data_IF_000603062480
#
_entry.id   IF_000603062480
#
_cell.length_a   1.000
_cell.length_b   1.000
_cell.length_c   1.000
_cell.angle_alpha   90.00
_cell.angle_beta   90.00
_cell.angle_gamma   90.00
#
_symmetry.space_group_name_H-M   'P 1'
#
loop_
_entity.id
_entity.type
_entity.pdbx_description
1 polymer ?
#
# COMPACT_ATOMS: atom_id res chain seq x y z
N UNK A 1 -6.70 -9.76 17.85
CA UNK A 1 -5.91 -10.38 17.53
C UNK A 1 -4.93 -10.28 16.28
N UNK A 2 -3.65 -9.62 16.50
CA UNK A 2 -2.86 -9.52 15.65
C UNK A 2 -2.91 -10.77 14.02
N UNK A 3 -2.66 -10.34 13.60
CA UNK A 3 -1.90 -11.49 12.08
C UNK A 3 -1.12 -12.03 12.58
N UNK A 4 -1.31 -13.48 13.07
CA UNK A 4 -0.41 -14.72 12.64
C UNK A 4 0.56 -14.99 12.09
N UNK A 5 1.47 -15.24 11.99
CA UNK A 5 2.91 -15.93 11.25
C UNK A 5 2.52 -16.39 10.42
N UNK A 6 1.68 -17.04 10.29
CA UNK A 6 0.89 -18.09 9.37
C UNK A 6 0.19 -17.48 8.32
N UNK A 7 -0.24 -16.28 8.33
CA UNK A 7 -1.16 -15.53 7.41
C UNK A 7 0.12 -14.50 7.00
N UNK A 8 1.02 -14.44 7.42
CA UNK A 8 2.21 -13.44 6.53
C UNK A 8 3.54 -14.15 6.29
N UNK A 9 2.83 -13.85 4.23
CA UNK A 9 4.06 -14.27 3.84
C UNK A 9 4.95 -13.26 3.63
N UNK A 10 6.50 -13.46 4.03
CA UNK A 10 7.79 -12.67 3.39
C UNK A 10 8.11 -12.99 2.06
N UNK A 11 8.89 -12.56 0.95
CA UNK A 11 9.60 -13.15 -0.12
C UNK A 11 10.99 -13.00 -0.35
N UNK A 12 11.35 -11.59 0.15
CA UNK A 12 12.88 -10.79 0.51
C UNK A 12 12.84 -9.91 1.90
N UNK A 13 13.96 -10.03 2.61
CA UNK A 13 14.05 -9.68 3.84
C UNK A 13 13.95 -8.26 3.05
N UNK A 14 13.25 -7.02 3.93
CA UNK A 14 13.58 -5.68 3.58
C UNK A 14 15.02 -5.18 4.34
N UNK A 15 15.76 -5.06 3.39
CA UNK A 15 17.13 -4.50 3.83
C UNK A 15 17.17 -2.51 5.16
N UNK A 16 15.59 -1.65 4.59
CA UNK A 16 15.93 -0.87 5.65
C UNK A 16 14.79 -0.72 6.46
N UNK A 17 15.25 -0.74 8.01
CA UNK A 17 14.56 -0.65 9.21
C UNK A 17 13.39 -0.46 9.19
N UNK A 18 13.02 0.94 8.49
CA UNK A 18 11.37 1.66 8.33
C UNK A 18 10.55 0.99 7.61
N UNK A 19 10.83 0.34 6.75
CA UNK A 19 10.43 -0.58 5.96
C UNK A 19 9.54 -1.36 6.54
N UNK A 20 10.70 -2.36 7.52
CA UNK A 20 10.35 -3.84 8.46
C UNK A 20 9.29 -3.24 9.37
N UNK A 21 9.87 -2.22 10.10
CA UNK A 21 8.67 -1.73 11.52
C UNK A 21 7.34 -0.82 10.55
N UNK A 22 7.52 -0.83 9.37
CA UNK A 22 5.80 -0.31 8.52
C UNK A 22 5.37 -1.34 8.49
N UNK A 23 5.38 -2.55 7.96
CA UNK A 23 5.24 -3.93 7.97
C UNK A 23 5.22 -4.43 9.01
N UNK A 24 5.81 -4.94 10.36
CA UNK A 24 5.41 -4.95 11.72
C UNK A 24 4.39 -4.44 11.99
N UNK A 25 4.04 -3.38 12.01
CA UNK A 25 2.38 -2.38 12.03
C UNK A 25 1.56 -2.79 11.76
N UNK A 26 1.30 -3.03 9.90
CA UNK A 26 0.53 -3.50 9.41
C UNK A 26 -0.24 -5.11 10.22
N UNK A 27 0.79 -6.22 10.17
CA UNK A 27 0.42 -7.28 10.78
C UNK A 27 0.22 -7.18 12.07
N UNK A 28 0.70 -6.19 13.11
CA UNK A 28 0.14 -5.66 14.51
C UNK A 28 -0.97 -5.56 14.83
N UNK A 29 -1.66 -4.51 13.34
CA UNK A 29 -2.96 -4.29 13.80
C UNK A 29 -3.96 -4.74 12.31
N UNK A 30 -3.53 -5.79 11.68
CA UNK A 30 -4.52 -6.57 10.67
C UNK A 30 -4.84 -7.55 11.99
N UNK A 31 -6.58 -8.07 11.73
CA UNK A 31 -7.25 -8.68 12.37
C UNK A 31 -6.99 -10.15 12.11
N UNK A 32 -6.47 -11.18 13.00
CA UNK A 32 -6.28 -12.20 12.97
C UNK A 32 -8.24 -12.96 12.53
N UNK A 33 -8.31 -13.09 11.37
CA UNK A 33 -9.67 -13.54 11.03
C UNK A 33 -9.62 -13.61 9.66
N UNK A 34 -10.22 -14.76 9.12
CA UNK A 34 -10.50 -15.02 7.63
C UNK A 34 -11.43 -14.17 6.74
N UNK A 35 -10.70 -13.38 5.69
CA UNK A 35 -9.35 -13.95 5.16
C UNK A 35 -8.39 -12.91 4.76
N UNK A 36 -8.28 -12.60 6.11
CA UNK A 36 -7.19 -11.64 5.95
C UNK A 36 -5.34 -12.20 6.06
N UNK A 37 -4.81 -11.52 4.87
CA UNK A 37 -3.40 -12.65 4.80
C UNK A 37 -2.79 -11.52 4.15
N UNK A 38 -1.64 -11.27 4.61
CA UNK A 38 -0.13 -9.98 3.89
C UNK A 38 0.50 -10.80 3.09
N UNK A 39 1.35 -10.75 2.06
CA UNK A 39 2.24 -11.23 1.32
C UNK A 39 3.22 -9.77 1.43
N UNK A 40 4.25 -9.71 1.59
CA UNK A 40 4.98 -8.60 1.39
C UNK A 40 6.40 -8.87 0.72
N UNK A 41 7.23 -8.01 0.58
CA UNK A 41 8.77 -7.77 -0.07
C UNK A 41 8.32 -9.21 -2.01
N UNK A 42 7.74 -8.71 -2.42
CA UNK A 42 7.71 -9.72 -3.74
C UNK A 42 8.28 -9.21 -4.97
N UNK A 43 8.64 -9.49 -5.89
CA UNK A 43 8.56 -9.16 -7.47
C UNK A 43 7.46 -10.12 -8.34
N UNK A 44 7.31 -9.20 -9.40
CA UNK A 44 6.83 -10.66 -10.47
C UNK A 44 7.17 -9.26 -11.90
N UNK A 45 7.23 -10.16 -13.04
CA UNK A 45 6.89 -9.51 -14.20
C UNK A 45 6.11 -9.54 -14.87
N UNK A 46 5.69 -8.12 -15.28
CA UNK A 46 4.44 -7.86 -16.21
C UNK A 46 4.54 -8.49 -17.65
N UNK A 47 3.12 -8.21 -18.13
CA UNK A 47 3.42 -8.93 -19.60
C UNK A 47 4.01 -8.25 -20.26
N UNK A 48 4.60 -6.72 -20.01
CA UNK A 48 5.17 -5.77 -20.87
C UNK A 48 7.07 -6.17 -20.54
N UNK A 49 7.11 -7.16 -19.87
CA UNK A 49 8.24 -7.01 -19.24
C UNK A 49 8.87 -6.30 -17.84
N UNK A 50 7.93 -5.74 -18.03
CA UNK A 50 8.73 -5.28 -16.63
C UNK A 50 8.79 -5.53 -15.28
N UNK A 51 9.35 -5.27 -14.69
CA UNK A 51 10.00 -6.05 -13.44
C UNK A 51 8.76 -5.06 -12.42
N UNK A 52 8.01 -5.43 -11.64
CA UNK A 52 7.38 -4.76 -10.57
C UNK A 52 7.40 -5.07 -8.73
N UNK A 53 7.96 -4.38 -7.59
CA UNK A 53 8.59 -4.61 -6.93
C UNK A 53 7.16 -3.82 -6.06
N UNK A 54 6.96 -4.99 -5.46
CA UNK A 54 5.60 -4.80 -3.83
C UNK A 54 5.76 -4.40 -3.13
N UNK A 55 5.58 -3.69 -1.70
CA UNK A 55 5.87 -3.54 -0.37
C UNK A 55 5.26 -4.47 0.06
N UNK A 56 3.70 -4.38 0.08
CA UNK A 56 2.64 -5.60 0.29
C UNK A 56 1.55 -5.48 -0.14
N UNK A 57 0.86 -6.23 -0.02
CA UNK A 57 -0.43 -7.36 -0.91
C UNK A 57 -1.00 -7.75 0.23
N UNK A 58 -2.41 -6.84 0.19
CA UNK A 58 -3.26 -7.39 1.70
C UNK A 58 -4.50 -7.93 0.99
N UNK A 59 -4.91 -9.00 1.35
CA UNK A 59 -6.33 -9.70 1.42
C UNK A 59 -7.12 -9.21 2.79
N UNK A 60 -8.30 -8.55 2.34
CA UNK A 60 -9.38 -8.41 3.12
C UNK A 60 -10.83 -8.95 2.76
N UNK A 61 -11.44 -8.67 3.93
CA UNK A 61 -13.00 -8.86 3.50
C UNK A 61 -13.40 -7.92 2.41
N UNK A 62 -12.42 -6.45 2.73
CA UNK A 62 -12.77 -5.43 1.93
C UNK A 62 -12.84 -5.36 -0.01
N UNK A 63 -11.77 -6.59 -0.13
CA UNK A 63 -11.09 -6.55 -1.51
C UNK A 63 -9.10 -6.82 -1.07
N UNK A 64 -8.58 -6.51 -2.27
CA UNK A 64 -7.24 -7.33 -2.15
C UNK A 64 -6.63 -5.60 -2.55
N UNK A 65 -5.56 -5.35 -1.91
CA UNK A 65 -5.17 -4.26 -1.49
C UNK A 65 -3.36 -3.94 -2.04
N UNK A 66 -2.74 -3.46 -2.74
CA UNK A 66 -1.37 -3.53 -3.31
C UNK A 66 -0.94 -2.04 -2.49
N UNK A 67 -0.41 -1.93 -1.17
CA UNK A 67 0.14 -1.23 -0.35
C UNK A 67 1.38 -0.93 -0.71
N UNK A 68 1.99 0.25 -1.22
CA UNK A 68 3.36 0.89 -1.27
C UNK A 68 3.69 1.71 -0.02
N UNK A 69 4.41 1.64 0.80
CA UNK A 69 4.80 1.70 2.08
C UNK A 69 6.03 3.27 1.48
N UNK A 70 5.73 4.51 2.16
CA UNK A 70 6.45 5.56 2.18
C UNK A 70 6.48 6.11 3.91
N UNK A 71 8.08 5.98 4.05
CA UNK A 71 8.57 6.22 4.95
C UNK A 71 9.83 7.43 5.83
N UNK A 72 9.49 7.85 4.71
CA UNK A 72 10.48 8.92 5.22
C UNK A 72 9.70 10.50 6.29
N UNK A 73 8.45 10.38 6.28
CA UNK A 73 8.43 11.30 7.53
C UNK A 73 8.08 12.96 6.70
N UNK A 74 7.90 14.31 7.73
CA UNK A 74 7.99 15.55 7.15
C UNK A 74 6.63 15.60 7.05
N UNK A 75 6.64 16.63 5.73
CA UNK A 75 5.28 17.54 5.54
C UNK A 75 5.20 16.87 3.92
N UNK A 76 3.56 16.73 3.67
CA UNK A 76 3.50 16.39 2.38
C UNK A 76 2.47 17.21 1.84
N UNK A 77 2.65 18.41 0.92
CA UNK A 77 1.79 19.03 0.02
C UNK A 77 1.89 18.44 -1.61
N UNK A 78 0.62 19.26 -2.20
CA UNK A 78 0.71 18.69 -3.58
C UNK A 78 -1.13 18.51 -3.32
N UNK A 79 -0.87 17.92 -4.66
CA UNK A 79 -2.24 16.90 -5.36
C UNK A 79 -2.03 15.57 -6.04
N UNK A 80 -2.72 15.16 -6.66
CA UNK A 80 -2.96 13.66 -7.04
C UNK A 80 -1.58 13.43 -8.27
N UNK A 81 -1.42 14.05 -8.46
CA UNK A 81 -0.17 13.97 -9.71
C UNK A 81 0.98 14.54 -9.09
N UNK A 82 0.92 15.52 -7.90
CA UNK A 82 2.99 15.74 -7.75
C UNK A 82 2.49 16.12 -6.65
N UNK A 83 3.65 15.60 -5.37
CA UNK A 83 3.61 16.28 -3.86
C UNK A 83 5.16 16.82 -3.82
N UNK A 84 4.69 17.73 -3.03
CA UNK A 84 5.96 18.46 -2.57
C UNK A 84 6.10 17.92 -1.05
N UNK A 85 7.58 17.29 -0.97
CA UNK A 85 7.76 16.32 0.12
C UNK A 85 8.86 17.29 1.41
N UNK A 86 8.42 17.97 1.93
CA UNK A 86 9.41 18.73 2.44
C UNK A 86 9.98 17.85 4.25
N UNK A 87 11.25 17.91 4.25
CA UNK A 87 11.63 17.26 5.27
C UNK A 87 12.95 18.20 5.75
N UNK A 88 13.50 18.56 6.71
CA UNK A 88 14.55 19.20 7.65
C UNK A 88 15.05 20.19 6.19
N UNK A 89 13.94 21.54 5.92
CA UNK A 89 14.77 22.33 5.32
C UNK A 89 14.66 22.23 3.74
N UNK A 90 14.34 20.63 3.40
CA UNK A 90 14.79 20.47 1.95
C UNK A 90 13.57 19.67 1.94
N UNK A 91 12.50 20.12 0.25
CA UNK A 91 11.94 19.86 -0.34
C UNK A 91 11.96 19.34 -1.35
N UNK A 92 11.50 18.22 -1.46
CA UNK A 92 11.77 17.44 -2.80
C UNK A 92 10.33 17.33 -3.67
N UNK A 93 10.23 17.71 -5.07
CA UNK A 93 9.51 17.19 -5.77
C UNK A 93 8.87 15.76 -6.62
N UNK A 94 8.28 15.07 -6.10
CA UNK A 94 8.08 13.65 -6.87
C UNK A 94 6.64 13.14 -7.50
N UNK A 95 6.57 12.73 -8.48
CA UNK A 95 5.53 12.02 -8.77
C UNK A 95 4.58 11.54 -7.57
N UNK A 96 3.17 11.90 -7.66
CA UNK A 96 2.23 10.78 -6.70
C UNK A 96 2.33 9.44 -6.87
N UNK A 97 3.29 8.39 -5.76
CA UNK A 97 3.43 7.55 -5.59
C UNK A 97 2.17 6.46 -6.24
N UNK A 98 1.18 6.72 -5.93
CA UNK A 98 -0.27 6.03 -6.13
C UNK A 98 -0.55 6.09 -7.81
N UNK A 99 0.33 6.32 -8.16
CA UNK A 99 0.18 6.84 -10.10
C UNK A 99 0.91 4.72 -10.26
N UNK A 100 2.07 4.64 -9.88
CA UNK A 100 3.02 3.51 -10.43
C UNK A 100 2.18 2.57 -9.36
N UNK A 101 1.84 2.64 -7.74
CA UNK A 101 0.82 1.88 -7.43
C UNK A 101 0.01 1.22 -8.10
N UNK A 102 -0.92 2.40 -8.79
CA UNK A 102 -2.28 1.57 -9.40
C UNK A 102 -1.84 1.04 -10.70
N UNK A 103 -0.38 1.47 -10.99
CA UNK A 103 -0.04 0.79 -12.59
C UNK A 103 0.64 -0.73 -12.14
N UNK A 104 1.18 -0.61 -11.08
CA UNK A 104 1.19 -2.35 -10.63
C UNK A 104 0.05 -2.92 -10.37
N UNK A 105 -0.68 -2.43 -9.38
CA UNK A 105 -1.75 -3.30 -9.22
C UNK A 105 -2.63 -3.93 -9.99
N UNK A 106 -3.13 -3.03 -11.54
CA UNK A 106 -3.94 -3.41 -12.89
C UNK A 106 -3.11 -4.44 -13.41
N UNK A 107 -1.38 -4.42 -13.76
CA UNK A 107 -0.21 -5.49 -14.63
C UNK A 107 -0.72 -6.86 -13.12
N UNK A 108 -0.76 -6.81 -11.63
CA UNK A 108 -0.50 -7.50 -10.75
C UNK A 108 -2.13 -8.43 -11.13
N UNK A 109 -3.18 -7.69 -11.27
CA UNK A 109 -4.94 -8.37 -11.50
C UNK A 109 -4.83 -8.96 -12.60
N UNK A 110 -4.47 -8.32 -13.83
CA UNK A 110 -4.18 -9.17 -15.33
C UNK A 110 -3.22 -10.80 -14.39
N UNK A 111 -1.71 -10.10 -14.28
CA UNK A 111 -1.56 -11.57 -14.49
C UNK A 111 -1.90 -12.75 -13.77
N UNK A 112 -2.71 -12.14 -12.82
CA UNK A 112 -3.30 -13.30 -11.73
C UNK A 112 -4.73 -13.62 -12.31
N UNK A 113 -5.62 -13.18 -13.16
CA UNK A 113 -6.38 -13.36 -14.25
C UNK A 113 -6.53 -13.84 -15.25
N UNK A 114 -5.38 -14.16 -15.51
CA UNK A 114 -4.64 -15.57 -16.38
C UNK A 114 -4.42 -16.71 -15.75
N UNK A 115 -4.04 -16.96 -14.77
CA UNK A 115 -4.03 -18.15 -13.98
C UNK A 115 -5.02 -19.38 -14.03
N UNK A 116 -4.61 -20.35 -14.10
CA UNK A 116 -5.84 -21.47 -14.58
C UNK A 116 -6.91 -21.64 -13.58
N UNK A 117 -6.62 -20.88 -12.26
CA UNK A 117 -7.53 -20.97 -10.93
C UNK A 117 -8.66 -19.96 -11.21
N UNK A 118 -8.37 -18.84 -12.14
CA UNK A 118 -9.07 -17.97 -12.62
C UNK A 118 -9.91 -18.54 -13.74
N UNK A 119 -9.71 -19.16 -14.46
CA UNK A 119 -10.37 -19.58 -15.32
C UNK A 119 -12.29 -19.18 -15.48
N UNK A 120 -12.87 -18.40 -16.40
CA UNK A 120 -14.22 -18.67 -16.27
C UNK A 120 -14.56 -17.44 -15.12
N UNK A 121 -13.80 -16.98 -14.33
CA UNK A 121 -14.04 -15.88 -13.50
C UNK A 121 -13.07 -14.26 -14.06
N UNK A 122 -13.68 -13.18 -13.18
CA UNK A 122 -13.79 -12.20 -13.54
C UNK A 122 -12.17 -11.61 -13.15
N UNK A 123 -11.15 -11.33 -13.32
CA UNK A 123 -9.61 -11.12 -13.22
C UNK A 123 -10.24 -10.19 -11.85
N UNK A 124 -9.10 -10.45 -10.83
CA UNK A 124 -8.82 -9.88 -9.32
C UNK A 124 -9.07 -8.35 -9.42
N UNK A 125 -9.92 -7.35 -9.25
CA UNK A 125 -9.86 -6.01 -8.63
C UNK A 125 -8.79 -5.91 -7.47
N UNK A 126 -7.80 -4.80 -7.86
CA UNK A 126 -6.35 -4.80 -6.81
C UNK A 126 -6.21 -3.12 -6.79
N UNK A 127 -7.08 -2.82 -5.53
CA UNK A 127 -6.92 -1.44 -5.19
C UNK A 127 -5.36 -0.95 -4.55
N UNK A 128 -5.25 0.06 -4.94
CA UNK A 128 -3.57 0.72 -4.65
C UNK A 128 -4.17 1.95 -3.35
N UNK A 129 -2.91 1.55 -2.26
CA UNK A 129 -2.66 2.35 -1.61
C UNK A 129 -1.59 2.76 -0.90
N UNK A 130 -1.37 4.21 -0.81
CA UNK A 130 -0.04 4.44 -0.21
C UNK A 130 -0.04 4.90 1.43
N UNK A 131 0.55 4.20 1.86
CA UNK A 131 1.05 3.86 3.23
C UNK A 131 2.28 4.53 3.86
N UNK A 132 1.68 6.28 4.09
CA UNK A 132 2.98 7.03 4.54
C UNK A 132 3.01 6.75 6.25
N UNK A 133 4.01 5.58 6.20
CA UNK A 133 4.06 4.64 7.50
C UNK A 133 4.96 5.40 8.74
N UNK A 134 5.59 6.52 8.17
CA UNK A 134 6.27 7.64 9.26
C UNK A 134 5.69 7.83 10.37
N UNK A 135 5.55 7.93 11.68
CA UNK A 135 4.00 8.72 12.76
C UNK A 135 4.66 10.15 13.20
N UNK A 136 5.49 10.30 12.58
CA UNK A 136 5.51 12.40 12.90
C UNK A 136 5.26 13.09 10.54
N UNK A 137 4.74 11.97 10.04
CA UNK A 137 4.51 12.48 8.97
C UNK A 137 2.93 13.84 9.17
N UNK A 138 2.92 14.28 8.14
CA UNK A 138 1.94 15.93 8.08
C UNK A 138 1.59 15.57 6.57
N UNK A 139 0.17 15.33 6.20
CA UNK A 139 -0.10 15.30 4.68
C UNK A 139 -1.23 15.97 4.89
N UNK A 140 -0.74 17.27 3.83
CA UNK A 140 -1.71 18.69 3.83
C UNK A 140 -2.21 18.67 2.28
N UNK A 141 -2.89 17.84 2.00
CA UNK A 141 -3.39 18.07 1.08
C UNK A 141 -5.06 17.87 0.71
N UNK A 142 -5.94 19.33 0.01
CA UNK A 142 -7.19 18.94 -0.15
C UNK A 142 -7.84 17.51 0.26
N UNK A 143 -8.98 16.97 0.88
CA UNK A 143 -9.52 15.59 1.28
C UNK A 143 -9.63 14.95 -0.44
N UNK A 144 -9.76 15.46 -1.57
CA UNK A 144 -10.16 15.00 -2.75
C UNK A 144 -9.07 14.19 -3.31
N UNK A 145 -7.36 15.26 -2.84
CA UNK A 145 -6.25 14.94 -3.27
C UNK A 145 -5.28 13.70 -2.85
N UNK A 146 -5.94 13.70 -1.62
CA UNK A 146 -5.18 12.75 -0.65
C UNK A 146 -6.26 11.01 -0.62
N UNK A 147 -7.38 11.18 -1.32
CA UNK A 147 -7.51 9.77 -1.73
C UNK A 147 -6.69 8.66 -1.76
N UNK A 148 -6.74 7.69 -1.20
CA UNK A 148 -5.89 6.15 -1.00
C UNK A 148 -4.57 6.68 -0.67
N UNK A 149 -4.56 7.82 0.30
CA UNK A 149 -2.77 7.98 1.01
C UNK A 149 -3.28 8.01 2.24
N UNK A 150 -2.68 7.12 2.53
CA UNK A 150 -3.03 6.30 4.29
C UNK A 150 -1.63 7.01 5.03
N UNK A 151 -1.80 6.94 6.02
CA UNK A 151 -1.12 7.13 7.37
C UNK A 151 -1.42 6.24 8.86
N UNK A 152 -1.10 6.10 9.22
CA UNK A 152 -1.02 5.08 10.80
C UNK A 152 -1.97 5.37 11.18
N UNK A 153 -2.39 6.87 11.46
CA UNK A 153 -3.81 7.58 12.18
C UNK A 153 -4.49 7.87 11.11
N UNK A 154 -5.75 7.79 11.27
CA UNK A 154 -6.99 8.70 10.11
C UNK A 154 -6.23 10.56 10.81
N UNK A 155 -6.08 10.56 9.14
CA UNK A 155 -6.23 12.04 9.25
C UNK A 155 -7.27 12.68 9.15
N UNK A 156 -7.76 13.79 9.19
CA UNK A 156 -8.69 14.62 9.48
C UNK A 156 -10.41 14.09 8.98
N UNK A 157 -10.08 14.35 7.58
CA UNK A 157 -11.45 13.33 6.98
C UNK A 157 -10.84 12.08 6.31
N UNK A 158 -9.20 11.31 5.97
CA UNK A 158 -8.83 10.40 5.32
C UNK A 158 -8.54 9.02 6.64
N UNK A 159 -9.04 8.12 6.14
CA UNK A 159 -8.89 6.95 6.87
C UNK A 159 -7.54 6.79 7.16
N UNK A 160 -6.90 6.11 8.27
CA UNK A 160 -5.98 5.47 8.35
C UNK A 160 -5.87 4.21 7.69
N UNK A 161 -4.55 3.67 7.55
CA UNK A 161 -4.58 2.28 6.99
C UNK A 161 -5.19 1.73 7.02
N UNK A 162 -5.44 0.77 8.41
CA UNK A 162 -6.31 -0.38 8.95
C UNK A 162 -7.85 0.22 8.51
N UNK A 163 -8.41 0.92 9.04
CA UNK A 163 -9.61 1.52 8.29
C UNK A 163 -10.02 1.55 6.49
N UNK A 164 -8.67 2.02 6.39
CA UNK A 164 -8.84 1.66 4.77
C UNK A 164 -9.06 -0.06 4.35
N UNK A 165 -7.92 -0.85 4.78
CA UNK A 165 -7.99 -1.92 4.64
C UNK A 165 -9.19 -2.78 4.92
N UNK A 166 -10.03 -2.09 5.88
CA UNK A 166 -11.29 -2.75 6.08
C UNK A 166 -12.51 -2.27 5.28
N UNK A 167 -12.50 -1.04 4.24
CA UNK A 167 -13.60 -0.84 3.39
C UNK A 167 -13.99 0.34 3.58
N UNK A 168 -13.43 1.02 4.81
CA UNK A 168 -13.83 2.16 5.47
C UNK A 168 -12.86 3.67 4.65
N UNK A 169 -14.13 4.17 3.79
CA UNK A 169 -13.40 5.39 2.72
C UNK A 169 -13.81 6.38 3.65
#
# INVERSE_FOLDING_TARGET
MALPPSRWKQYADSHFPHEREALVFLRDNLPDVDPVWMISNFEFIGDDGSVNEVDALIITRAGLFLVEIKSRGGKITGNRHTWFWEKEGRTVTVDNPLILANTKAKKLGDLIGRQKAFRGTHRPYIDALVFCSDASISVQMPDGERMRVCARLPLDKAPGIIPALAGLS
#
